data_IF_057753568058
#
_entry.id   IF_057753568058
#
_cell.length_a   1.000
_cell.length_b   1.000
_cell.length_c   1.000
_cell.angle_alpha   90.00
_cell.angle_beta   90.00
_cell.angle_gamma   90.00
#
_symmetry.space_group_name_H-M   'P 1'
#
loop_
_entity.id
_entity.type
_entity.pdbx_description
1 polymer ?
#
# COMPACT_ATOMS: atom_id res chain seq x y z
N UNK A 1 -39.18 55.91 -0.85
CA UNK A 1 -38.97 57.33 0.08
C UNK A 1 -38.41 56.78 1.38
N UNK A 2 -36.97 57.15 1.41
CA UNK A 2 -36.94 58.04 2.76
C UNK A 2 -37.30 57.64 4.14
N UNK A 3 -36.54 57.31 5.03
CA UNK A 3 -35.19 57.48 5.56
C UNK A 3 -35.53 57.23 7.18
N UNK A 4 -34.39 56.98 8.03
CA UNK A 4 -33.83 57.61 8.93
C UNK A 4 -34.79 58.31 10.26
N UNK A 5 -35.06 57.07 11.62
CA UNK A 5 -35.37 58.34 12.92
C UNK A 5 -33.82 57.97 13.44
N UNK A 6 -33.01 59.40 13.60
CA UNK A 6 -33.20 59.74 14.58
C UNK A 6 -33.34 59.62 16.12
N UNK A 7 -32.21 59.58 16.91
CA UNK A 7 -32.15 59.63 18.58
C UNK A 7 -32.65 61.35 18.49
N UNK A 8 -32.49 60.77 20.49
CA UNK A 8 -32.78 62.15 21.27
C UNK A 8 -32.20 61.64 22.46
N UNK A 9 -31.34 62.47 22.94
CA UNK A 9 -30.87 62.11 24.30
C UNK A 9 -31.33 63.00 25.46
N UNK A 10 -31.16 62.26 26.64
CA UNK A 10 -31.26 63.40 27.75
C UNK A 10 -30.98 62.65 28.79
N UNK A 11 -29.16 63.43 29.33
CA UNK A 11 -29.04 63.94 30.40
C UNK A 11 -28.78 62.97 31.89
N UNK A 12 -26.97 63.21 32.21
CA UNK A 12 -26.52 63.30 33.16
C UNK A 12 -26.49 62.14 34.46
N UNK A 13 -25.06 61.82 34.85
CA UNK A 13 -24.51 61.48 35.69
C UNK A 13 -23.03 60.85 35.90
N UNK A 14 -22.48 61.74 36.08
CA UNK A 14 -20.83 61.66 36.81
C UNK A 14 -20.41 61.34 37.85
N UNK A 15 -19.83 60.30 38.37
CA UNK A 15 -18.93 59.96 39.47
C UNK A 15 -17.53 59.75 38.94
N UNK A 16 -16.72 60.00 39.46
CA UNK A 16 -15.40 60.11 38.96
C UNK A 16 -14.26 59.36 40.31
N UNK A 17 -13.77 58.04 40.06
CA UNK A 17 -12.81 57.79 41.45
C UNK A 17 -11.82 56.38 40.62
N UNK A 18 -10.54 57.33 40.20
CA UNK A 18 -9.18 56.74 40.87
C UNK A 18 -8.85 55.51 40.34
N UNK A 19 -7.43 55.53 39.70
CA UNK A 19 -6.46 55.07 38.84
C UNK A 19 -5.91 54.30 40.35
N UNK A 20 -5.87 52.61 40.31
CA UNK A 20 -4.75 52.10 40.39
C UNK A 20 -3.85 51.43 39.34
N UNK A 21 -2.82 51.69 39.16
CA UNK A 21 -1.57 50.83 38.66
C UNK A 21 -1.77 49.72 39.60
N UNK A 22 -1.64 48.21 38.65
CA UNK A 22 -1.18 47.12 38.85
C UNK A 22 -0.07 46.69 37.89
N UNK A 23 1.24 46.54 38.51
CA UNK A 23 2.39 46.01 37.45
C UNK A 23 2.11 44.49 37.30
N UNK A 24 1.60 44.39 36.26
CA UNK A 24 1.77 42.30 36.07
C UNK A 24 1.93 42.26 34.60
N UNK A 25 3.29 41.71 34.91
CA UNK A 25 4.44 41.30 33.77
C UNK A 25 3.67 40.37 32.82
N UNK A 26 3.26 41.05 31.15
CA UNK A 26 3.02 40.23 30.40
C UNK A 26 3.89 39.40 29.96
N UNK A 27 3.85 38.46 30.33
CA UNK A 27 4.85 36.64 29.65
C UNK A 27 4.33 36.91 28.66
N UNK A 28 4.37 37.12 27.66
CA UNK A 28 3.87 36.55 25.88
C UNK A 28 4.44 35.55 25.48
N UNK A 29 3.88 34.36 26.34
CA UNK A 29 4.72 33.22 25.91
C UNK A 29 4.04 33.03 24.25
N UNK A 30 4.44 33.67 22.99
CA UNK A 30 4.78 33.09 21.85
C UNK A 30 4.97 31.63 21.94
N UNK A 31 3.45 30.83 21.89
CA UNK A 31 3.74 29.64 21.12
C UNK A 31 3.94 29.97 19.90
N UNK A 32 4.92 29.88 19.24
CA UNK A 32 4.92 30.16 17.69
C UNK A 32 4.11 28.79 17.09
N UNK A 33 2.86 29.19 16.47
CA UNK A 33 2.14 28.30 16.09
C UNK A 33 2.10 27.40 15.28
N UNK A 34 3.47 27.56 14.33
CA UNK A 34 4.00 27.46 12.87
C UNK A 34 5.14 26.84 12.77
N UNK A 35 6.02 26.48 13.81
CA UNK A 35 6.81 25.38 13.35
C UNK A 35 6.88 24.05 13.25
N UNK A 36 5.46 24.03 12.28
CA UNK A 36 5.16 22.79 11.77
C UNK A 36 6.68 22.43 10.68
N UNK A 37 7.03 21.46 11.46
CA UNK A 37 8.69 20.43 10.72
C UNK A 37 7.56 19.31 10.04
N UNK A 38 6.56 19.07 9.78
CA UNK A 38 6.36 18.47 8.73
C UNK A 38 6.20 18.39 7.91
N UNK A 39 5.79 17.36 6.57
CA UNK A 39 5.31 17.41 5.04
C UNK A 39 4.18 18.54 5.19
N UNK A 40 4.50 19.44 4.20
CA UNK A 40 3.56 21.01 4.04
C UNK A 40 2.44 20.12 3.27
N UNK A 41 1.17 19.75 3.73
CA UNK A 41 0.27 19.65 2.83
C UNK A 41 -0.08 19.92 1.22
N UNK A 42 -0.07 19.06 0.20
CA UNK A 42 0.13 19.50 -0.91
C UNK A 42 1.00 20.01 -1.82
N UNK A 43 2.04 19.98 -1.24
CA UNK A 43 3.32 20.77 -1.36
C UNK A 43 4.16 18.97 -2.37
N UNK A 44 5.03 19.70 -2.97
CA UNK A 44 5.51 18.58 -3.81
C UNK A 44 6.27 17.56 -3.36
N UNK A 45 5.99 16.20 -3.41
CA UNK A 45 6.35 14.53 -2.75
C UNK A 45 8.22 14.97 -2.31
N UNK A 46 8.40 14.64 -1.25
CA UNK A 46 9.05 14.93 -1.15
C UNK A 46 10.46 13.77 -1.65
N UNK A 47 11.85 14.04 -1.92
CA UNK A 47 12.78 13.32 -2.70
C UNK A 47 13.08 11.85 -2.14
N UNK A 48 12.66 10.52 -2.82
CA UNK A 48 13.13 8.99 -1.75
C UNK A 48 14.55 9.54 -1.39
N UNK A 49 14.97 9.04 -0.17
CA UNK A 49 16.76 9.00 0.13
C UNK A 49 17.10 7.73 -0.73
N UNK A 50 18.25 8.14 -1.81
CA UNK A 50 18.78 7.20 -2.02
C UNK A 50 19.23 5.92 -1.36
N UNK A 51 19.09 4.78 -1.68
CA UNK A 51 19.45 3.65 -0.86
C UNK A 51 20.88 3.14 -1.59
N UNK A 52 21.73 2.69 -0.81
CA UNK A 52 23.35 2.54 -1.42
C UNK A 52 22.99 0.88 -2.04
N UNK A 53 23.69 0.66 -3.47
CA UNK A 53 23.17 0.20 -4.60
C UNK A 53 24.48 -1.65 -4.45
N UNK A 54 25.38 -1.16 -3.90
CA UNK A 54 26.17 -2.18 -4.03
C UNK A 54 25.80 -3.49 -2.77
N UNK A 55 25.12 -3.54 -1.91
CA UNK A 55 25.07 -4.61 -1.05
C UNK A 55 23.78 -5.01 -1.28
N UNK A 56 23.14 -4.93 -2.79
CA UNK A 56 21.89 -5.80 -3.05
C UNK A 56 22.06 -6.76 -3.73
N UNK A 57 23.06 -6.74 -5.11
CA UNK A 57 23.79 -7.66 -5.94
C UNK A 57 23.90 -9.03 -5.30
N UNK A 58 24.66 -9.00 -4.46
CA UNK A 58 25.24 -10.35 -3.49
C UNK A 58 23.42 -11.01 -3.20
N UNK A 59 22.96 -10.89 -2.66
CA UNK A 59 21.77 -11.18 -2.05
C UNK A 59 20.62 -11.56 -2.47
N UNK A 60 20.91 -11.30 -3.97
CA UNK A 60 19.84 -11.75 -4.75
C UNK A 60 19.96 -13.22 -5.67
N UNK A 61 21.28 -13.24 -5.71
CA UNK A 61 21.87 -14.50 -6.75
C UNK A 61 21.69 -15.56 -5.09
N UNK A 62 21.62 -15.33 -4.40
CA UNK A 62 21.38 -16.52 -3.09
C UNK A 62 20.28 -16.79 -2.93
N UNK A 63 19.11 -16.01 -3.55
CA UNK A 63 17.66 -15.88 -2.94
C UNK A 63 17.18 -16.67 -3.68
N UNK A 64 17.40 -16.50 -5.22
CA UNK A 64 17.13 -17.31 -6.42
C UNK A 64 17.26 -19.13 -6.52
N UNK A 65 18.26 -19.39 -6.39
CA UNK A 65 19.18 -20.46 -5.87
C UNK A 65 18.51 -21.51 -4.86
N UNK A 66 18.32 -20.76 -3.66
CA UNK A 66 17.38 -21.35 -2.61
C UNK A 66 16.03 -21.74 -3.39
N UNK A 67 15.02 -21.00 -3.91
CA UNK A 67 14.01 -20.90 -4.29
C UNK A 67 13.96 -22.03 -5.61
N UNK A 68 14.72 -22.20 -6.94
CA UNK A 68 15.16 -23.53 -7.46
C UNK A 68 14.85 -24.33 -6.71
N UNK A 69 15.53 -24.86 -5.55
CA UNK A 69 15.90 -25.96 -5.06
C UNK A 69 14.81 -26.08 -3.95
N UNK A 70 14.40 -25.30 -3.27
CA UNK A 70 12.76 -25.52 -2.81
C UNK A 70 11.51 -25.79 -4.19
N UNK A 71 11.97 -25.84 -5.40
CA UNK A 71 10.97 -25.78 -6.80
C UNK A 71 11.14 -27.17 -6.96
N UNK A 72 12.15 -27.50 -6.85
CA UNK A 72 12.96 -28.85 -7.02
C UNK A 72 12.03 -30.39 -5.76
N UNK A 73 12.13 -29.87 -4.63
CA UNK A 73 11.68 -30.76 -4.14
C UNK A 73 10.03 -30.61 -3.93
N UNK A 74 9.61 -29.41 -4.03
CA UNK A 74 7.99 -29.21 -4.37
C UNK A 74 7.28 -29.42 -5.60
N UNK A 75 8.32 -30.01 -6.35
CA UNK A 75 7.42 -30.21 -7.95
C UNK A 75 6.34 -31.32 -7.59
N UNK A 76 6.41 -32.19 -6.48
CA UNK A 76 4.77 -32.72 -6.26
C UNK A 76 3.74 -31.83 -6.23
N UNK A 77 3.87 -30.38 -5.84
CA UNK A 77 2.72 -29.83 -5.73
C UNK A 77 1.86 -29.20 -7.09
N UNK A 78 2.49 -29.51 -8.29
CA UNK A 78 2.53 -28.73 -9.48
C UNK A 78 0.64 -29.46 -9.93
N UNK A 79 -0.23 -28.54 -10.12
CA UNK A 79 -1.11 -29.39 -11.25
C UNK A 79 -2.36 -30.17 -10.05
N UNK A 80 -1.70 -29.70 -8.54
CA UNK A 80 -2.74 -30.48 -7.36
C UNK A 80 -2.70 -28.95 -6.23
N UNK A 81 -3.66 -29.43 -5.63
CA UNK A 81 -4.21 -28.28 -4.26
C UNK A 81 -4.16 -29.25 -2.89
N UNK A 82 -3.78 -30.42 -2.57
CA UNK A 82 -3.48 -31.21 -1.36
C UNK A 82 -3.32 -30.65 -0.39
N UNK A 83 -1.90 -29.41 -0.96
CA UNK A 83 -0.98 -29.05 0.73
C UNK A 83 -1.22 -27.21 0.53
N UNK A 84 -2.81 -27.43 0.12
CA UNK A 84 -3.56 -26.11 0.47
C UNK A 84 -4.26 -26.04 1.78
N UNK A 85 -4.33 -25.36 2.86
CA UNK A 85 -4.11 -25.04 4.23
C UNK A 85 -5.19 -24.31 4.36
N UNK A 86 -5.57 -23.18 3.03
CA UNK A 86 -7.17 -21.99 3.07
C UNK A 86 -7.81 -22.46 2.28
N UNK A 87 -8.28 -23.55 1.57
CA UNK A 87 -9.36 -24.04 1.22
C UNK A 87 -9.43 -23.45 -0.13
N UNK A 88 -9.00 -22.64 -0.28
CA UNK A 88 -9.00 -21.52 -1.50
C UNK A 88 -7.53 -21.26 -2.50
N UNK A 89 -7.22 -21.97 -2.81
CA UNK A 89 -5.75 -22.08 -3.41
C UNK A 89 -6.21 -23.22 -4.69
N UNK A 90 -6.23 -23.04 -5.81
CA UNK A 90 -6.13 -23.46 -7.34
C UNK A 90 -5.05 -24.03 -7.43
N UNK A 91 -5.12 -24.92 -8.36
CA UNK A 91 -4.04 -25.83 -9.34
C UNK A 91 -3.01 -24.67 -10.10
N UNK A 92 -1.66 -24.37 -9.82
CA UNK A 92 -0.62 -24.18 -10.68
C UNK A 92 0.11 -25.01 -11.43
N UNK A 93 0.46 -23.93 -12.46
CA UNK A 93 1.54 -24.44 -13.29
C UNK A 93 3.27 -24.58 -13.04
N UNK A 94 3.37 -24.39 -11.55
CA UNK A 94 4.63 -24.04 -11.39
C UNK A 94 4.51 -24.15 -9.82
N UNK A 95 5.77 -24.90 -9.25
CA UNK A 95 5.77 -25.39 -8.01
C UNK A 95 6.41 -24.21 -7.68
N UNK A 96 6.64 -23.05 -7.85
CA UNK A 96 6.74 -21.57 -7.29
C UNK A 96 5.94 -20.84 -6.80
N UNK A 97 4.56 -20.51 -7.60
CA UNK A 97 3.16 -20.57 -7.29
C UNK A 97 2.26 -21.35 -6.60
N UNK A 98 2.58 -22.96 -6.33
CA UNK A 98 1.95 -23.54 -5.69
C UNK A 98 1.82 -23.29 -4.18
N UNK A 99 1.71 -22.07 -3.80
CA UNK A 99 2.02 -21.69 -2.00
C UNK A 99 0.84 -21.16 -1.81
N UNK A 100 0.38 -21.88 -0.48
CA UNK A 100 -0.85 -21.22 0.09
C UNK A 100 -0.26 -19.74 1.18
N UNK A 101 -1.24 -19.01 1.21
CA UNK A 101 -1.45 -17.52 1.90
C UNK A 101 -1.05 -18.11 3.57
N UNK A 102 -1.10 -19.19 3.52
CA UNK A 102 -0.91 -19.77 5.82
C UNK A 102 0.06 -19.77 5.62
N UNK A 103 1.00 -20.77 4.58
CA UNK A 103 2.40 -21.05 4.36
C UNK A 103 3.43 -20.04 4.29
N UNK A 104 2.84 -18.45 4.59
CA UNK A 104 3.91 -17.68 4.40
C UNK A 104 3.25 -16.91 5.56
N UNK A 105 4.39 -16.14 6.18
CA UNK A 105 4.12 -15.34 7.45
C UNK A 105 4.14 -14.01 6.93
N UNK A 106 4.60 -13.61 5.92
CA UNK A 106 4.44 -11.96 5.50
C UNK A 106 2.86 -12.00 5.05
N UNK A 107 1.97 -12.91 4.31
CA UNK A 107 0.76 -13.18 4.14
C UNK A 107 -0.35 -13.04 5.22
N UNK A 108 0.26 -14.64 5.42
CA UNK A 108 -0.60 -14.63 7.24
C UNK A 108 -0.80 -13.68 8.29
N UNK A 109 -0.15 -13.25 8.44
CA UNK A 109 0.00 -12.07 9.37
C UNK A 109 -0.86 -10.75 9.23
N UNK A 110 -1.14 -10.36 7.71
CA UNK A 110 -2.44 -9.60 7.12
C UNK A 110 -3.79 -9.82 7.73
N UNK A 111 -3.83 -11.29 7.83
CA UNK A 111 -4.86 -11.83 8.22
C UNK A 111 -5.03 -11.93 9.55
N UNK A 112 -4.04 -12.23 10.58
CA UNK A 112 -3.88 -12.45 11.51
C UNK A 112 -4.34 -10.88 12.40
N UNK A 113 -3.40 -9.86 11.86
CA UNK A 113 -3.63 -8.85 12.89
C UNK A 113 -4.81 -7.74 12.16
N UNK A 114 -6.01 -8.18 11.60
CA UNK A 114 -7.16 -7.39 11.13
C UNK A 114 -8.01 -7.28 12.60
N UNK A 115 -8.08 -5.70 12.25
CA UNK A 115 -8.91 -5.34 13.60
C UNK A 115 -10.23 -4.29 13.13
N UNK A 116 -11.37 -5.35 13.74
CA UNK A 116 -11.26 -5.85 14.19
C UNK A 116 -10.86 -7.35 13.85
N UNK A 117 -11.18 -7.96 15.13
CA UNK A 117 -10.12 -9.77 14.69
C UNK A 117 -11.43 -10.20 13.53
N UNK A 118 -11.13 -10.88 12.61
CA UNK A 118 -12.55 -11.55 12.00
C UNK A 118 -11.71 -13.08 12.12
N UNK A 119 -13.11 -14.58 11.93
CA UNK A 119 -12.65 -15.49 11.23
C UNK A 119 -12.08 -15.79 10.56
N UNK A 120 -11.66 -15.03 9.58
CA UNK A 120 -11.05 -15.57 8.16
C UNK A 120 -9.93 -16.57 7.79
N UNK A 121 -10.46 -17.65 6.82
CA UNK A 121 -9.98 -18.81 6.70
C UNK A 121 -8.78 -18.41 5.55
N UNK A 122 -8.56 -17.63 4.93
CA UNK A 122 -7.95 -17.01 4.06
C UNK A 122 -7.66 -15.45 3.36
N UNK A 123 -6.35 -15.03 2.92
CA UNK A 123 -6.07 -13.18 2.86
C UNK A 123 -7.51 -13.11 1.45
N UNK A 124 -7.88 -13.91 0.25
CA UNK A 124 -8.76 -13.24 -0.12
C UNK A 124 -9.82 -13.28 0.02
N UNK A 125 -10.32 -13.35 1.19
CA UNK A 125 -11.58 -13.04 2.52
C UNK A 125 -11.60 -11.83 3.04
N UNK A 126 -9.79 -11.23 3.47
CA UNK A 126 -9.93 -10.51 3.83
C UNK A 126 -10.64 -9.14 3.24
N UNK A 127 -11.03 -7.94 4.24
CA UNK A 127 -12.15 -7.16 3.23
C UNK A 127 -11.09 -5.71 2.92
N UNK A 128 -9.65 -5.65 3.09
CA UNK A 128 -9.00 -4.78 2.79
C UNK A 128 -8.67 -5.45 1.19
N UNK A 129 -8.37 -6.40 0.93
CA UNK A 129 -7.96 -7.37 -0.52
C UNK A 129 -8.62 -7.34 -1.26
N UNK A 130 -10.24 -7.41 -1.61
CA UNK A 130 -11.46 -6.85 -2.24
C UNK A 130 -10.86 -4.79 -2.59
N UNK A 131 -11.03 -4.20 -1.63
CA UNK A 131 -10.77 -2.77 -1.43
C UNK A 131 -9.47 -2.41 -2.22
N UNK A 132 -8.12 -2.91 -1.96
CA UNK A 132 -6.71 -2.58 -2.35
C UNK A 132 -6.36 -3.69 -3.55
N UNK A 133 -6.42 -4.58 -3.66
CA UNK A 133 -6.69 -5.75 -4.78
C UNK A 133 -7.54 -5.92 -6.22
N UNK A 134 -8.62 -6.20 -5.50
CA UNK A 134 -9.58 -6.09 -7.08
C UNK A 134 -10.59 -5.01 -7.05
N UNK A 135 -10.33 -3.69 -6.59
CA UNK A 135 -11.15 -2.60 -7.00
C UNK A 135 -10.32 -1.82 -8.18
N UNK A 136 -10.83 -1.54 -9.29
CA UNK A 136 -10.21 -1.22 -10.56
C UNK A 136 -9.80 0.42 -10.44
N UNK A 137 -10.77 1.30 -9.66
CA UNK A 137 -10.38 2.66 -9.01
C UNK A 137 -8.76 2.82 -8.50
N UNK A 138 -8.94 1.80 -7.75
CA UNK A 138 -8.03 1.92 -6.74
C UNK A 138 -6.32 1.11 -7.83
N UNK A 139 -7.07 0.41 -8.42
CA UNK A 139 -5.77 0.07 -9.61
C UNK A 139 -5.12 0.88 -10.14
N UNK A 140 -6.15 1.64 -11.09
CA UNK A 140 -5.57 2.89 -11.62
C UNK A 140 -4.57 3.61 -11.27
N UNK A 141 -5.09 4.08 -9.70
CA UNK A 141 -4.26 5.15 -9.18
C UNK A 141 -2.51 4.49 -8.59
N UNK A 142 -3.02 3.18 -8.08
CA UNK A 142 -1.54 2.44 -7.87
C UNK A 142 -0.78 2.12 -9.18
N UNK A 143 -1.74 2.08 -10.65
CA UNK A 143 -0.72 1.84 -11.63
C UNK A 143 -0.18 3.77 -12.75
N UNK A 144 -0.85 4.81 -11.99
CA UNK A 144 -0.18 5.73 -12.65
C UNK A 144 1.08 6.10 -11.42
N UNK A 145 1.21 5.67 -10.34
CA UNK A 145 2.08 5.47 -9.23
C UNK A 145 3.39 4.97 -9.86
N UNK A 146 3.08 3.38 -10.16
CA UNK A 146 3.90 2.67 -10.54
C UNK A 146 4.65 3.21 -12.07
N UNK A 147 3.94 3.71 -12.48
CA UNK A 147 4.41 4.37 -14.51
C UNK A 147 5.05 5.54 -14.10
N UNK A 148 5.25 6.30 -13.29
CA UNK A 148 5.75 7.21 -12.76
C UNK A 148 7.34 6.92 -12.51
N UNK A 149 7.68 5.87 -11.74
CA UNK A 149 8.73 4.99 -11.33
C UNK A 149 9.40 4.61 -11.90
N UNK A 150 8.50 3.91 -12.90
CA UNK A 150 9.09 2.60 -14.04
C UNK A 150 8.53 2.87 -15.40
N UNK A 151 7.78 3.87 -15.67
CA UNK A 151 7.26 3.69 -17.49
C UNK A 151 6.40 3.09 -17.60
N UNK A 152 5.30 3.07 -18.54
CA UNK A 152 4.29 2.51 -19.10
C UNK A 152 4.14 1.44 -19.39
N UNK A 153 3.77 0.56 -18.90
CA UNK A 153 3.50 -0.97 -19.42
C UNK A 153 2.46 -1.31 -21.01
N UNK A 154 3.78 -2.11 -21.47
CA UNK A 154 3.42 -2.16 -23.31
C UNK A 154 2.59 -3.38 -22.97
N UNK A 155 0.83 -3.35 -22.54
CA UNK A 155 0.32 -4.38 -21.74
C UNK A 155 -1.43 -3.79 -22.25
N UNK A 156 -2.37 -4.95 -22.04
CA UNK A 156 -3.40 -4.64 -22.23
C UNK A 156 -3.98 -3.86 -20.93
N UNK A 157 -5.16 -3.67 -20.67
CA UNK A 157 -6.10 -2.87 -19.57
C UNK A 157 -6.28 -4.23 -18.48
N UNK A 158 -7.04 -5.32 -18.59
CA UNK A 158 -6.88 -5.98 -17.65
C UNK A 158 -5.49 -6.79 -17.30
N UNK A 159 -4.40 -7.02 -18.32
CA UNK A 159 -2.71 -7.39 -17.84
C UNK A 159 -2.55 -5.95 -16.97
N UNK A 160 -2.74 -5.09 -17.20
CA UNK A 160 -1.69 -3.80 -16.32
C UNK A 160 -2.89 -3.98 -14.84
N UNK A 161 -3.92 -3.99 -14.74
CA UNK A 161 -4.83 -4.15 -13.64
C UNK A 161 -4.09 -5.45 -12.55
N UNK A 162 -3.72 -6.50 -13.46
CA UNK A 162 -3.34 -8.02 -12.71
C UNK A 162 -2.03 -7.48 -12.08
N UNK A 163 -1.01 -7.35 -13.23
CA UNK A 163 0.51 -6.83 -12.92
C UNK A 163 0.49 -5.60 -11.36
N UNK A 164 -0.25 -4.67 -11.32
CA UNK A 164 -0.69 -3.83 -10.15
C UNK A 164 -1.19 -4.18 -8.84
N UNK A 165 -1.87 -5.39 -9.13
CA UNK A 165 -2.47 -5.73 -8.30
C UNK A 165 -1.97 -6.78 -7.79
N UNK A 166 -0.75 -7.69 -8.21
CA UNK A 166 0.11 -8.32 -8.00
C UNK A 166 1.24 -7.72 -7.09
N UNK A 167 1.60 -6.56 -7.56
CA UNK A 167 2.60 -5.88 -6.86
C UNK A 167 1.78 -5.22 -5.63
N UNK A 168 0.53 -5.04 -5.55
CA UNK A 168 -0.29 -4.10 -4.56
C UNK A 168 -0.19 -5.21 -2.96
N UNK A 169 -0.35 -6.46 -3.45
CA UNK A 169 -0.38 -7.70 -2.77
C UNK A 169 0.95 -7.48 -1.70
N UNK A 170 2.08 -7.94 -2.76
CA UNK A 170 3.34 -7.86 -2.48
C UNK A 170 4.11 -6.81 -1.20
N UNK A 171 3.45 -5.90 -2.20
CA UNK A 171 3.73 -4.44 -1.36
C UNK A 171 3.26 -4.15 0.30
N UNK A 172 1.44 -4.87 0.26
CA UNK A 172 1.17 -4.92 1.19
C UNK A 172 1.69 -5.43 2.32
N UNK A 173 1.77 -7.04 1.84
CA UNK A 173 2.86 -7.87 2.96
C UNK A 173 4.29 -7.88 3.16
N UNK A 174 4.78 -7.48 2.37
CA UNK A 174 6.37 -7.15 2.54
C UNK A 174 7.03 -5.60 2.75
N UNK A 175 6.21 -4.69 2.45
CA UNK A 175 6.42 -3.34 2.47
C UNK A 175 7.47 -2.99 0.96
N UNK A 176 8.31 -1.94 1.13
CA UNK A 176 8.94 -1.60 0.17
C UNK A 176 9.99 -2.61 -0.80
N UNK A 177 9.93 -3.83 -1.30
CA UNK A 177 11.16 -4.33 -1.69
C UNK A 177 12.10 -3.31 -2.59
N UNK A 178 13.14 -4.20 -2.64
CA UNK A 178 14.55 -3.63 -3.90
C UNK A 178 13.93 -4.16 -5.17
N UNK A 179 14.62 -4.15 -6.39
CA UNK A 179 14.10 -3.73 -7.58
C UNK A 179 14.45 -5.10 -8.15
N UNK A 180 15.37 -5.96 -7.77
CA UNK A 180 15.49 -7.32 -8.11
C UNK A 180 15.41 -8.29 -6.70
N UNK A 181 13.87 -8.03 -5.69
CA UNK A 181 13.60 -9.26 -4.80
C UNK A 181 12.32 -9.21 -5.77
N UNK A 182 12.26 -10.85 -5.93
CA UNK A 182 10.66 -10.96 -6.35
C UNK A 182 9.75 -12.30 -5.60
N UNK A 183 8.88 -11.96 -4.76
CA UNK A 183 8.19 -12.49 -3.45
C UNK A 183 6.84 -13.58 -4.36
N UNK A 184 6.78 -15.04 -4.60
CA UNK A 184 5.62 -15.61 -4.51
C UNK A 184 4.61 -15.36 -3.90
N UNK A 185 4.08 -15.05 -4.96
CA UNK A 185 1.95 -14.86 -4.13
C UNK A 185 1.34 -16.17 -4.47
N UNK A 186 0.66 -16.05 -3.78
CA UNK A 186 -0.43 -17.58 -2.92
C UNK A 186 -1.27 -17.93 -4.03
N UNK A 187 -1.14 -18.97 -4.15
CA UNK A 187 -2.08 -19.56 -5.29
C UNK A 187 -3.62 -18.96 -5.26
N UNK A 188 -3.91 -19.09 -4.32
CA UNK A 188 -5.33 -18.16 -3.61
C UNK A 188 -5.61 -16.86 -4.37
N UNK A 189 -4.71 -16.39 -4.24
CA UNK A 189 -4.65 -14.83 -4.54
C UNK A 189 -4.24 -14.31 -6.20
N UNK A 190 -3.59 -15.37 -6.69
CA UNK A 190 -3.44 -15.21 -8.35
C UNK A 190 -4.68 -15.89 -8.77
N UNK A 191 -5.23 -16.33 -8.30
CA UNK A 191 -6.58 -17.14 -8.52
C UNK A 191 -7.32 -16.29 -8.48
N UNK A 192 -7.50 -15.62 -7.79
CA UNK A 192 -8.59 -14.30 -7.55
C UNK A 192 -8.50 -13.18 -8.42
N UNK A 193 -7.18 -13.08 -8.39
CA UNK A 193 -6.96 -11.93 -9.55
C UNK A 193 -6.98 -12.15 -10.85
N UNK A 194 -6.99 -13.01 -11.39
CA UNK A 194 -7.10 -14.16 -13.16
C UNK A 194 -8.61 -13.75 -13.14
N UNK A 195 -9.10 -13.89 -11.94
CA UNK A 195 -10.62 -14.19 -11.82
C UNK A 195 -11.31 -12.84 -12.00
N UNK A 196 -10.98 -11.87 -11.38
CA UNK A 196 -11.64 -10.46 -11.62
C UNK A 196 -11.57 -10.14 -12.66
N UNK A 197 -9.73 -9.78 -13.39
CA UNK A 197 -9.22 -9.78 -14.45
C UNK A 197 -9.06 -10.52 -15.64
N UNK A 198 -10.24 -11.39 -15.92
CA UNK A 198 -9.99 -12.24 -17.35
C UNK A 198 -9.25 -11.79 -18.30
N UNK A 199 -9.13 -12.13 -19.17
CA UNK A 199 -8.34 -12.36 -20.34
C UNK A 199 -9.12 -13.24 -21.52
N UNK A 200 -9.20 -12.82 -22.70
CA UNK A 200 -9.83 -13.78 -23.84
C UNK A 200 -8.94 -15.07 -24.23
N UNK A 201 -8.80 -15.99 -23.55
CA UNK A 201 -7.78 -17.07 -23.96
C UNK A 201 -7.04 -17.64 -23.11
N UNK A 202 -7.18 -16.64 -21.72
CA UNK A 202 -7.25 -17.51 -20.17
C UNK A 202 -4.91 -17.92 -20.27
N UNK A 203 -4.67 -17.23 -21.27
CA UNK A 203 -2.98 -17.58 -21.37
C UNK A 203 -2.34 -16.39 -20.33
N UNK A 204 -1.90 -17.01 -19.18
CA UNK A 204 -1.23 -16.19 -18.45
C UNK A 204 0.23 -16.65 -18.36
N UNK A 205 1.04 -15.49 -18.31
CA UNK A 205 2.44 -15.54 -18.05
C UNK A 205 2.57 -15.94 -16.51
N UNK A 206 3.46 -16.79 -16.05
CA UNK A 206 3.50 -17.35 -14.71
C UNK A 206 4.46 -16.34 -14.33
N UNK A 207 5.07 -17.24 -12.98
CA UNK A 207 6.56 -16.27 -12.25
C UNK A 207 7.64 -16.25 -12.88
N UNK A 208 8.42 -15.55 -13.19
CA UNK A 208 9.27 -14.90 -13.95
C UNK A 208 10.65 -14.29 -13.00
N UNK A 209 11.79 -14.69 -12.83
CA UNK A 209 13.30 -13.81 -12.55
C UNK A 209 13.35 -12.63 -12.76
N UNK A 210 13.85 -11.58 -12.31
CA UNK A 210 14.26 -10.28 -13.18
C UNK A 210 15.79 -10.59 -13.84
N UNK A 211 15.49 -10.34 -14.83
CA UNK A 211 16.58 -10.76 -16.05
C UNK A 211 18.01 -9.74 -15.21
N UNK A 212 18.80 -10.40 -14.54
CA UNK A 212 19.40 -9.99 -14.46
C UNK A 212 20.72 -9.46 -15.83
N UNK A 213 20.30 -7.92 -16.62
CA UNK A 213 21.38 -7.56 -16.92
C UNK A 213 23.01 -7.58 -16.23
N UNK A 214 23.83 -7.94 -17.06
CA UNK A 214 25.24 -7.94 -16.12
C UNK A 214 25.88 -6.98 -16.73
N UNK A 215 25.47 -5.55 -15.79
CA UNK A 215 25.87 -4.30 -15.47
C UNK A 215 27.35 -4.14 -15.17
#
# INVERSE_FOLDING_TARGET
VKNALIGSDTTAGKSHLFVMESDSEEVAVGVDVNSYDGPLPYNYEPPRRERGQAELRGRVNGQRREIELWCEENRWRIGQVSWCLCGRCEAMPSAVESVCCREVDAYWSLVQNLDPPEDITCLTLHPGFEASCLNPFVLQIAYMNFRQEHGPLQASRPEQFRYTAYRQVVRWAYGILGRNIRKAIPSCVVSAIRRQFAEEGQTYKGFQWPRLEDD
#
